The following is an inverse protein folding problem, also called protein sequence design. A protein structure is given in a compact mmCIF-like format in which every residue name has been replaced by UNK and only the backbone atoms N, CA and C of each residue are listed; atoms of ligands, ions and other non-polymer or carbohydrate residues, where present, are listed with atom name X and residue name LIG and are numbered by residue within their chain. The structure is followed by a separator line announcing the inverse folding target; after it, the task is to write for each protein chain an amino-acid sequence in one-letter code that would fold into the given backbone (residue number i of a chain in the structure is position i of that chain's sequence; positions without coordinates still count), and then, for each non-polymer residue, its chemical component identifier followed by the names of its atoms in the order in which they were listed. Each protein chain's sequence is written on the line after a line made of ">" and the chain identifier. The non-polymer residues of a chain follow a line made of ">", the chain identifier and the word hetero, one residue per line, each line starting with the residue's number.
data_IF_014925723901
#
_entry.id   IF_014925723901
#
_cell.length_a   1.000
_cell.length_b   1.000
_cell.length_c   1.000
_cell.angle_alpha   90.00
_cell.angle_beta   90.00
_cell.angle_gamma   90.00
#
_symmetry.space_group_name_H-M   'P 1'
#
loop_
_entity.id
_entity.type
_entity.pdbx_description
1 polymer ?
#
# COMPACT_ATOMS: atom_id res chain seq x y z
N UNK A 1 1.28 -0.24 -11.03
CA UNK A 1 1.83 0.42 -9.83
C UNK A 1 1.88 0.20 -8.17
N UNK A 2 0.86 -0.53 -7.49
CA UNK A 2 0.89 -0.90 -6.50
C UNK A 2 1.67 -1.91 -5.83
N UNK A 3 2.10 -2.70 -6.66
CA UNK A 3 2.80 -3.83 -5.93
C UNK A 3 4.53 -3.82 -6.44
N UNK A 4 5.36 -3.14 -7.16
CA UNK A 4 6.09 -2.03 -6.83
C UNK A 4 7.25 -1.70 -5.79
N UNK A 5 5.51 -0.37 -5.31
CA UNK A 5 5.66 0.01 -4.23
C UNK A 5 6.34 -0.87 -2.82
N UNK A 6 5.25 -1.86 -2.59
CA UNK A 6 5.42 -2.67 -1.93
C UNK A 6 6.70 -3.64 -1.20
N UNK A 7 7.30 -3.59 -2.92
CA UNK A 7 9.01 -4.41 -2.83
C UNK A 7 10.04 -3.67 -2.70
N UNK A 8 10.01 -2.30 -3.14
CA UNK A 8 10.88 -1.18 -2.71
C UNK A 8 10.53 -1.08 -1.20
N UNK A 9 9.23 -1.07 -0.39
CA UNK A 9 9.59 -0.60 0.93
C UNK A 9 9.89 -1.75 1.70
N UNK A 10 9.53 -2.61 1.30
CA UNK A 10 10.69 -4.16 2.02
C UNK A 10 11.74 -4.14 1.88
N UNK A 11 12.42 -3.72 0.79
CA UNK A 11 13.90 -3.65 0.71
C UNK A 11 14.82 -1.89 1.52
N UNK A 12 13.74 -1.20 1.99
CA UNK A 12 13.68 0.00 2.49
C UNK A 12 13.78 -0.39 3.76
N UNK A 13 13.12 -0.88 4.36
CA UNK A 13 12.90 -1.21 5.83
C UNK A 13 13.72 -2.39 6.64
N UNK A 14 14.07 -3.40 4.99
CA UNK A 14 15.24 -3.97 5.88
C UNK A 14 14.97 -4.86 7.15
N UNK A 15 13.71 -5.91 6.97
CA UNK A 15 13.17 -6.37 8.32
C UNK A 15 14.21 -7.10 8.48
N UNK A 16 14.24 -7.64 9.71
CA UNK A 16 14.97 -8.90 10.51
C UNK A 16 14.27 -9.95 11.22
N UNK A 17 14.90 -10.96 10.85
CA UNK A 17 14.64 -12.48 11.74
C UNK A 17 14.25 -11.88 13.14
N UNK A 18 12.79 -11.89 13.11
CA UNK A 18 12.23 -11.79 14.62
C UNK A 18 11.61 -10.48 15.04
N UNK A 19 12.00 -9.64 13.99
CA UNK A 19 11.27 -7.90 14.22
C UNK A 19 9.70 -8.30 14.48
N UNK A 20 9.19 -7.61 15.32
CA UNK A 20 7.76 -6.86 15.10
C UNK A 20 7.60 -6.01 14.30
N UNK A 21 6.32 -6.32 13.27
CA UNK A 21 5.61 -5.22 12.66
C UNK A 21 4.58 -5.26 12.62
N UNK A 22 3.98 -3.60 12.12
CA UNK A 22 2.52 -3.62 12.43
C UNK A 22 2.40 -2.86 10.88
N UNK A 23 1.34 -2.91 10.22
CA UNK A 23 0.61 -2.44 8.55
C UNK A 23 -0.24 -1.66 9.56
N UNK A 24 0.10 -0.15 9.44
CA UNK A 24 -1.63 0.62 9.34
C UNK A 24 -1.85 0.72 8.23
N UNK A 25 -3.36 0.41 7.68
CA UNK A 25 -4.13 0.94 6.71
C UNK A 25 -4.23 -0.66 5.95
N UNK A 26 -5.22 -1.02 6.10
CA UNK A 26 -5.76 -2.40 5.52
C UNK A 26 -6.32 -2.46 4.17
N UNK A 27 -6.04 -1.25 3.28
CA UNK A 27 -6.27 -1.31 1.94
C UNK A 27 -5.41 -1.86 0.57
N UNK A 28 -5.18 -1.90 -0.44
CA UNK A 28 -4.54 -2.00 -1.04
C UNK A 28 -2.44 -2.51 -0.86
N UNK A 29 -2.44 -1.05 -0.38
CA UNK A 29 -0.96 -1.07 -0.43
C UNK A 29 -0.54 -1.44 0.96
N UNK A 30 -1.57 -1.55 1.93
CA UNK A 30 -1.02 -2.31 3.38
C UNK A 30 -1.30 -3.45 3.28
N UNK A 31 -2.41 -4.20 2.59
CA UNK A 31 -2.56 -5.27 2.34
C UNK A 31 -1.00 -6.30 1.87
N UNK A 32 -1.13 -5.84 0.44
CA UNK A 32 0.20 -6.11 -0.45
C UNK A 32 1.78 -6.46 0.97
N UNK A 33 2.33 -5.40 1.17
CA UNK A 33 3.11 -4.81 2.34
C UNK A 33 3.10 -6.24 2.99
N UNK A 34 1.70 -6.28 3.62
CA UNK A 34 1.55 -7.32 4.69
C UNK A 34 1.67 -8.98 4.08
N UNK A 35 1.11 -8.81 2.98
CA UNK A 35 1.50 -10.11 1.71
C UNK A 35 2.34 -10.48 1.36
N UNK A 36 3.62 -9.51 1.45
CA UNK A 36 4.78 -9.48 1.44
C UNK A 36 6.03 -9.99 2.34
N UNK A 37 5.21 -9.36 3.51
CA UNK A 37 5.81 -9.42 4.83
C UNK A 37 5.76 -10.92 5.90
N UNK A 38 4.23 -11.79 5.07
CA UNK A 38 3.89 -12.85 5.60
C UNK A 38 4.95 -14.05 5.57
N UNK A 39 5.40 -13.56 4.50
CA UNK A 39 6.50 -15.10 4.33
C UNK A 39 7.97 -15.05 5.33
N UNK A 40 8.24 -13.81 5.93
CA UNK A 40 9.54 -13.68 6.51
C UNK A 40 9.43 -13.94 7.97
N UNK A 41 10.40 -14.03 8.59
CA UNK A 41 10.77 -15.11 9.67
C UNK A 41 10.48 -13.77 10.41
N UNK A 42 9.18 -13.38 10.76
CA UNK A 42 9.13 -11.80 11.94
C UNK A 42 8.07 -12.92 13.12
N UNK A 43 9.16 -11.81 14.32
CA UNK A 43 8.18 -12.38 15.60
C UNK A 43 6.60 -12.15 15.76
N UNK A 44 6.12 -10.88 14.98
CA UNK A 44 5.15 -10.33 14.69
C UNK A 44 4.34 -9.70 13.67
N UNK A 45 3.57 -10.29 13.05
CA UNK A 45 2.92 -9.59 11.84
C UNK A 45 1.45 -9.55 12.37
N UNK A 46 1.11 -7.69 12.56
CA UNK A 46 -0.30 -7.25 12.85
C UNK A 46 -0.60 -6.45 11.47
N UNK A 47 -1.79 -6.17 10.29
CA UNK A 47 -2.48 -5.54 10.12
C UNK A 47 -3.61 -4.93 10.78
N UNK A 48 -3.25 -3.23 10.76
CA UNK A 48 -4.13 -2.48 11.65
C UNK A 48 -5.45 -1.99 10.29
N UNK A 49 -6.49 -1.71 11.16
CA UNK A 49 -7.14 -0.67 10.47
C UNK A 49 -8.36 -0.40 11.62
N UNK A 50 -9.03 0.68 11.10
CA UNK A 50 -10.31 1.07 11.67
C UNK A 50 -11.68 0.33 11.53
N UNK A 51 -11.70 0.02 9.96
CA UNK A 51 -12.52 -1.00 9.29
C UNK A 51 -12.42 -2.28 9.88
N UNK A 52 -13.72 -2.65 10.53
CA UNK A 52 -13.40 -4.30 10.79
C UNK A 52 -13.99 -4.88 9.92
N UNK A 53 -13.87 -4.98 8.74
CA UNK A 53 -14.39 -5.46 8.07
C UNK A 53 -13.42 -5.88 7.07
N UNK A 54 -12.46 -4.85 6.93
CA UNK A 54 -10.55 -5.16 6.43
C UNK A 54 -10.08 -6.64 7.40
N UNK A 55 -10.88 -7.31 8.31
CA UNK A 55 -10.24 -8.31 8.72
C UNK A 55 -10.43 -9.47 7.90
N UNK A 56 -11.86 -9.88 7.12
CA UNK A 56 -11.46 -10.96 6.18
C UNK A 56 -10.02 -10.61 5.00
N UNK A 57 -9.66 -9.41 4.73
CA UNK A 57 -8.23 -9.56 4.44
C UNK A 57 -7.15 -10.24 4.51
N UNK A 58 -7.31 -9.75 6.09
CA UNK A 58 -5.94 -10.40 7.19
C UNK A 58 -6.16 -12.17 7.23
N UNK A 59 -7.76 -12.35 7.63
CA UNK A 59 -7.77 -13.40 7.64
C UNK A 59 -7.16 -14.61 6.66
N UNK A 60 -7.38 -13.89 5.50
CA UNK A 60 -7.12 -14.55 3.85
C UNK A 60 -5.73 -14.51 3.85
N UNK A 61 -5.24 -13.69 4.40
CA UNK A 61 -3.60 -13.75 3.97
C UNK A 61 -3.21 -14.24 5.26
N UNK A 62 -3.67 -14.57 6.49
CA UNK A 62 -2.85 -15.86 7.51
C UNK A 62 -1.98 -14.55 8.45
N UNK A 63 -2.60 -13.43 8.73
CA UNK A 63 -1.82 -12.30 9.27
C UNK A 63 -2.82 -11.46 10.37
N UNK A 64 -2.60 -11.66 11.62
CA UNK A 64 -3.43 -11.00 12.88
C UNK A 64 -3.99 -9.38 12.69
N UNK A 65 -5.27 -9.15 12.69
CA UNK A 65 -6.00 -8.23 12.55
C UNK A 65 -5.98 -7.58 13.83
N UNK A 66 -6.01 -6.09 13.73
CA UNK A 66 -6.25 -5.29 15.00
C UNK A 66 -7.15 -3.86 14.44
N UNK A 67 -8.14 -3.79 15.73
CA UNK A 67 -8.03 -2.48 15.74
C UNK A 67 -6.98 -1.10 15.73
N UNK A 68 -6.86 -0.38 15.49
CA UNK A 68 -5.51 0.71 16.24
C UNK A 68 -5.61 0.79 17.55
N UNK A 69 -6.58 0.73 18.42
CA UNK A 69 -7.13 0.51 20.04
C UNK A 69 -6.23 -0.52 20.37
N UNK A 70 -6.51 -1.86 19.98
CA UNK A 70 -5.79 -3.28 20.50
C UNK A 70 -4.90 -3.52 19.69
N UNK A 71 -3.80 -2.94 18.93
CA UNK A 71 -2.73 -3.00 18.08
C UNK A 71 -1.76 -2.72 18.94
N UNK A 72 -0.90 -4.27 18.99
CA UNK A 72 -0.13 -4.34 20.18
C UNK A 72 1.15 -3.50 19.92
N UNK A 73 1.55 -2.82 21.10
CA UNK A 73 3.03 -1.63 20.93
C UNK A 73 4.46 -2.34 20.88
N UNK A 74 5.00 -1.84 20.63
CA UNK A 74 6.44 -2.19 20.70
C UNK A 74 7.07 -2.65 19.43
N UNK A 75 6.92 -2.31 18.24
CA UNK A 75 7.01 -3.03 17.20
C UNK A 75 8.28 -1.94 16.62
N UNK A 76 9.38 -3.28 16.02
CA UNK A 76 10.25 -2.60 15.65
C UNK A 76 10.76 -1.85 14.05
N UNK A 77 9.33 -1.98 13.32
CA UNK A 77 8.75 -1.46 12.07
C UNK A 77 7.62 -1.22 11.92
N UNK A 78 6.98 0.03 11.94
CA UNK A 78 5.81 0.39 11.44
C UNK A 78 5.32 0.74 10.34
N UNK A 79 5.09 -0.03 9.18
CA UNK A 79 4.41 0.67 8.03
C UNK A 79 3.11 1.27 7.71
N UNK A 80 3.62 2.76 7.47
CA UNK A 80 2.04 3.21 7.48
C UNK A 80 1.21 4.13 5.92
N UNK A 81 0.42 3.19 5.96
CA UNK A 81 -0.31 2.57 4.42
C UNK A 81 -2.09 3.70 4.44
N UNK A 82 -2.29 4.17 5.51
CA UNK A 82 -3.20 4.78 5.66
C UNK A 82 -3.63 6.23 5.31
N UNK A 83 -2.82 6.92 4.71
CA UNK A 83 -2.71 8.01 4.67
C UNK A 83 -3.24 8.91 5.11
N UNK A 84 -3.45 8.82 6.50
CA UNK A 84 -4.20 9.41 7.75
C UNK A 84 -3.43 9.89 8.28
N UNK A 85 -4.06 11.37 8.95
CA UNK A 85 -3.04 11.75 10.00
C UNK A 85 -2.88 11.07 11.48
N UNK A 86 -4.59 10.63 11.93
CA UNK A 86 -4.40 9.88 13.08
C UNK A 86 -4.19 8.31 12.91
N UNK A 87 -3.65 8.05 11.61
CA UNK A 87 -3.02 6.74 10.95
C UNK A 87 -1.35 6.83 11.59
N UNK A 88 -0.63 7.55 10.73
CA UNK A 88 0.38 8.57 11.35
C UNK A 88 0.99 8.72 12.99
N UNK A 89 -0.03 9.21 13.66
CA UNK A 89 -0.02 9.53 15.30
C UNK A 89 0.16 8.36 16.15
N UNK A 90 -0.94 7.38 15.21
CA UNK A 90 -0.78 5.76 15.95
C UNK A 90 0.09 5.06 15.57
N UNK A 91 0.73 5.29 14.43
CA UNK A 91 2.55 4.62 14.12
C UNK A 91 3.75 5.43 15.23
N UNK A 92 3.51 6.50 15.80
CA UNK A 92 4.74 6.59 16.86
C UNK A 92 4.46 6.05 18.32
N UNK A 93 2.98 6.19 18.36
CA UNK A 93 2.44 5.01 19.38
C UNK A 93 2.81 3.42 19.37
N UNK A 94 2.71 2.91 18.16
CA UNK A 94 2.97 1.30 17.93
C UNK A 94 4.28 1.11 18.00
N UNK A 95 5.33 2.15 17.55
CA UNK A 95 6.75 1.98 17.09
C UNK A 95 7.32 1.57 18.82
N UNK A 96 8.42 0.72 18.81
CA UNK A 96 9.33 -0.04 19.52
C UNK A 96 10.31 1.36 20.21
N UNK A 97 11.22 1.53 21.24
CA UNK A 97 12.18 2.31 21.73
C UNK A 97 13.58 1.88 20.16
N UNK A 98 13.87 3.03 19.68
CA UNK A 98 14.67 3.02 18.17
C UNK A 98 14.35 2.78 17.11
N UNK A 99 13.05 2.45 17.22
CA UNK A 99 12.27 1.56 15.98
C UNK A 99 11.83 2.92 14.43
N UNK A 100 11.54 1.96 13.76
CA UNK A 100 11.20 3.06 12.78
C UNK A 100 10.20 2.90 12.04
N UNK A 101 9.29 4.05 12.12
CA UNK A 101 8.17 4.08 10.83
C UNK A 101 8.33 4.49 9.08
N UNK A 102 8.17 3.51 8.06
CA UNK A 102 8.03 3.45 6.94
C UNK A 102 6.73 4.25 6.85
N UNK A 103 7.33 5.44 5.95
CA UNK A 103 5.77 6.20 5.35
C UNK A 103 5.49 6.12 3.95
N UNK A 104 4.51 5.36 3.26
CA UNK A 104 4.41 4.84 2.13
C UNK A 104 3.28 5.95 1.98
N UNK A 105 2.32 6.36 2.52
CA UNK A 105 1.46 7.57 2.56
C UNK A 105 1.82 9.01 1.58
N UNK A 106 0.84 9.22 0.73
CA UNK A 106 1.13 10.20 -0.12
C UNK A 106 -0.08 11.34 0.19
N UNK A 107 0.31 12.53 0.60
CA UNK A 107 -0.67 13.52 1.40
C UNK A 107 -1.14 14.63 0.27
N UNK A 108 -0.27 14.36 -0.64
CA UNK A 108 -0.44 15.61 -1.79
C UNK A 108 0.29 16.75 -1.18
N UNK A 109 -1.06 18.09 -1.10
CA UNK A 109 -0.56 18.96 -1.05
C UNK A 109 -1.69 19.22 0.90
N UNK A 110 -2.26 18.36 1.61
CA UNK A 110 -2.42 18.57 2.88
C UNK A 110 -1.29 18.79 4.06
N UNK A 111 -1.58 19.39 4.78
CA UNK A 111 -0.83 19.68 6.14
C UNK A 111 -0.91 18.72 7.01
N UNK A 112 0.22 18.16 7.35
CA UNK A 112 -0.12 16.74 8.61
C UNK A 112 0.84 16.93 9.68
N UNK A 113 -0.05 17.31 10.84
CA UNK A 113 0.44 17.74 12.02
C UNK A 113 0.77 16.40 13.14
N UNK A 114 1.91 16.11 13.61
CA UNK A 114 2.17 15.11 14.59
C UNK A 114 2.92 15.37 15.95
N UNK A 115 2.52 14.44 17.24
CA UNK A 115 2.77 14.89 18.02
C UNK A 115 4.43 14.37 18.22
N UNK A 116 5.30 15.07 17.82
CA UNK A 116 7.04 15.29 17.71
C UNK A 116 7.48 15.70 19.12
N UNK A 117 6.82 16.38 20.06
CA UNK A 117 7.12 16.67 21.59
C UNK A 117 6.97 16.07 22.16
N UNK A 118 6.67 14.95 22.54
CA UNK A 118 6.64 13.12 22.93
C UNK A 118 7.78 12.46 23.45
N UNK A 119 7.04 11.29 23.13
CA UNK A 119 8.29 10.57 23.21
C UNK A 119 9.20 10.14 21.89
N UNK A 120 9.38 11.58 20.95
CA UNK A 120 9.64 10.79 19.15
C UNK A 120 11.51 10.85 19.77
N UNK A 121 11.63 12.60 20.55
CA UNK A 121 13.54 12.51 20.46
C UNK A 121 13.69 11.68 21.88
N UNK A 122 12.85 11.62 22.53
CA UNK A 122 13.49 10.65 23.57
C UNK A 122 13.83 8.94 23.63
N UNK A 123 12.92 8.48 22.93
CA UNK A 123 12.83 6.89 22.35
C UNK A 123 13.87 6.91 21.56
N UNK A 124 14.35 7.46 20.60
CA UNK A 124 15.12 8.16 19.21
C UNK A 124 14.43 7.87 17.87
N UNK A 125 13.09 7.52 17.71
CA UNK A 125 11.87 7.47 16.75
C UNK A 125 12.69 7.78 15.55
N UNK A 126 12.44 7.25 14.39
CA UNK A 126 12.59 7.61 12.97
C UNK A 126 11.29 7.00 12.13
N UNK A 127 11.27 8.24 11.51
CA UNK A 127 9.91 8.52 10.18
C UNK A 127 11.34 8.50 9.10
N UNK A 128 10.67 7.49 8.15
CA UNK A 128 11.43 7.56 6.82
C UNK A 128 10.24 7.51 5.79
N UNK A 129 10.34 8.07 4.75
CA UNK A 129 9.37 8.11 3.61
C UNK A 129 10.01 7.11 2.50
N UNK A 130 9.13 6.22 2.32
CA UNK A 130 9.19 5.20 0.85
C UNK A 130 8.50 5.93 -0.30
N UNK A 131 9.55 6.16 -1.34
CA UNK A 131 9.12 7.10 -2.52
C UNK A 131 9.29 5.86 -3.89
N UNK A 132 8.36 5.81 -4.64
CA UNK A 132 8.27 4.54 -5.50
C UNK A 132 9.33 4.82 -6.87
N UNK A 133 9.52 6.29 -6.76
CA UNK A 133 10.13 6.70 -8.25
C UNK A 133 11.87 6.42 -7.95
N UNK A 134 11.89 5.58 -6.56
CA UNK A 134 14.00 5.03 -6.65
C UNK A 134 13.96 4.06 -5.96
N UNK A 135 15.26 3.38 -6.38
CA UNK A 135 15.19 1.92 -5.45
C UNK A 135 16.18 2.12 -4.34
N UNK A 136 15.62 0.98 -3.39
CA UNK A 136 16.14 1.40 -2.11
C UNK A 136 17.23 1.52 -1.88
N UNK A 137 18.04 2.21 -0.80
CA UNK A 137 19.48 3.22 -0.69
C UNK A 137 20.16 2.00 -0.57
N UNK A 138 19.76 0.68 0.07
CA UNK A 138 20.62 -0.41 0.41
C UNK A 138 20.42 -1.30 -0.81
N UNK A 139 19.83 -1.21 -1.53
CA UNK A 139 19.56 -1.70 -3.32
C UNK A 139 20.34 -1.33 -4.33
N UNK A 140 20.61 0.08 -4.51
CA UNK A 140 20.50 1.16 -5.64
C UNK A 140 22.02 0.49 -6.26
N UNK A 141 23.27 0.35 -5.85
CA UNK A 141 24.32 -0.39 -6.64
C UNK A 141 24.04 -0.87 -7.43
N UNK A 142 23.36 -2.43 -6.57
CA UNK A 142 22.86 -3.72 -7.36
C UNK A 142 21.52 -4.02 -8.08
N UNK A 143 20.60 -3.36 -8.14
CA UNK A 143 19.33 -3.07 -8.24
C UNK A 143 18.57 -2.13 -9.27
N UNK A 144 18.15 -2.09 -10.61
CA UNK A 144 17.90 -0.81 -10.88
C UNK A 144 15.71 -1.09 -10.98
N UNK A 145 15.14 -0.12 -11.47
CA UNK A 145 14.05 -0.17 -11.64
C UNK A 145 13.32 -1.37 -12.32
N UNK A 146 13.99 -1.77 -13.10
CA UNK A 146 13.50 -2.50 -14.28
C UNK A 146 13.48 -3.93 -13.41
N UNK A 147 14.64 -4.24 -12.81
CA UNK A 147 15.19 -5.45 -11.72
C UNK A 147 13.61 -5.54 -11.18
N UNK A 148 13.55 -4.41 -10.60
CA UNK A 148 12.32 -4.59 -9.58
C UNK A 148 10.84 -4.83 -10.27
N UNK A 149 10.56 -4.06 -11.14
CA UNK A 149 9.53 -4.54 -11.97
C UNK A 149 9.11 -5.84 -12.49
N UNK A 150 10.37 -6.34 -12.42
CA UNK A 150 10.71 -8.24 -13.16
C UNK A 150 10.39 -8.97 -11.23
N UNK A 151 10.52 -8.49 -11.09
CA UNK A 151 10.41 -9.61 -9.54
C UNK A 151 9.37 -8.78 -8.74
N UNK A 152 8.23 -7.92 -9.14
CA UNK A 152 7.22 -7.06 -8.77
C UNK A 152 6.12 -8.20 -9.96
N UNK A 153 6.43 -8.40 -10.78
CA UNK A 153 5.76 -9.29 -11.72
C UNK A 153 5.50 -10.46 -11.90
N UNK A 154 7.03 -10.95 -11.09
CA UNK A 154 7.38 -12.23 -10.72
C UNK A 154 6.21 -12.56 -10.06
N UNK A 155 6.29 -11.73 -8.54
CA UNK A 155 5.83 -12.37 -7.17
C UNK A 155 4.19 -12.12 -7.28
N UNK A 156 3.33 -11.41 -8.44
CA UNK A 156 2.12 -11.25 -8.59
C UNK A 156 1.60 -12.90 -9.34
N UNK A 157 2.06 -13.40 -9.43
CA UNK A 157 1.84 -14.51 -10.11
C UNK A 157 1.23 -15.76 -9.05
N UNK A 158 1.74 -15.01 -7.68
CA UNK A 158 1.02 -15.64 -6.72
C UNK A 158 -0.27 -15.93 -6.56
N UNK A 159 -1.40 -16.61 -6.11
CA UNK A 159 -2.76 -16.63 -6.40
C UNK A 159 -3.28 -15.51 -5.50
N UNK A 160 -2.15 -15.46 -4.25
CA UNK A 160 -2.93 -15.04 -2.89
C UNK A 160 -3.33 -13.42 -3.30
N UNK A 161 -2.47 -13.03 -4.81
CA UNK A 161 -2.72 -11.75 -5.19
C UNK A 161 -3.88 -11.95 -5.69
N UNK A 162 -4.30 -12.71 -5.85
CA UNK A 162 -6.10 -12.09 -6.80
C UNK A 162 -7.16 -11.88 -5.84
N UNK A 163 -6.98 -12.26 -4.57
CA UNK A 163 -7.81 -11.92 -3.32
C UNK A 163 -7.74 -10.15 -3.23
N UNK A 164 -6.90 -9.48 -4.07
CA UNK A 164 -7.10 -8.10 -3.97
C UNK A 164 -7.47 -7.93 -5.23
N UNK A 165 -8.29 -8.56 -6.62
CA UNK A 165 -8.73 -7.74 -7.35
C UNK A 165 -10.41 -7.85 -7.02
N UNK A 166 -10.72 -7.04 -6.05
CA UNK A 166 -12.56 -7.15 -5.73
C UNK A 166 -13.33 -6.32 -6.74
N UNK A 167 -13.56 -6.24 -8.03
CA UNK A 167 -13.93 -5.61 -8.95
C UNK A 167 -13.81 -5.36 -10.66
N UNK A 168 -14.55 -5.55 -11.47
CA UNK A 168 -14.35 -5.35 -12.69
C UNK A 168 -15.55 -4.80 -13.70
N UNK A 169 -15.22 -3.90 -14.75
CA UNK A 169 -16.10 -3.15 -15.11
C UNK A 169 -15.03 -2.73 -16.86
N UNK A 170 -15.86 -2.99 -17.73
CA UNK A 170 -15.75 -2.43 -18.91
C UNK A 170 -15.13 -0.97 -19.20
N UNK A 171 -13.90 -0.81 -19.80
CA UNK A 171 -13.24 0.24 -20.88
C UNK A 171 -14.73 1.51 -20.70
N UNK A 172 -15.74 1.45 -21.45
CA UNK A 172 -16.93 2.47 -21.35
C UNK A 172 -17.09 2.73 -20.00
N UNK A 173 -17.00 1.88 -18.96
CA UNK A 173 -17.70 2.43 -17.97
C UNK A 173 -16.76 3.13 -17.06
N UNK A 174 -15.24 3.42 -17.42
CA UNK A 174 -14.34 4.14 -16.77
C UNK A 174 -14.75 5.37 -16.04
N UNK A 175 -15.44 5.98 -17.00
CA UNK A 175 -16.10 7.72 -16.25
C UNK A 175 -16.94 7.65 -14.94
N UNK A 176 -18.28 6.88 -14.92
CA UNK A 176 -18.96 6.12 -14.11
C UNK A 176 -18.30 5.46 -12.70
N UNK A 177 -17.31 4.45 -13.22
CA UNK A 177 -16.50 3.90 -11.85
C UNK A 177 -15.74 5.01 -11.23
N UNK A 178 -14.95 6.01 -12.14
CA UNK A 178 -14.21 6.96 -11.28
C UNK A 178 -15.15 7.95 -9.95
N UNK A 179 -15.64 8.00 -10.78
CA UNK A 179 -16.57 8.75 -10.42
C UNK A 179 -17.38 8.44 -9.03
N UNK A 180 -17.68 6.89 -8.78
CA UNK A 180 -18.09 6.13 -8.37
C UNK A 180 -17.16 5.51 -6.76
N UNK A 181 -15.96 5.33 -7.45
CA UNK A 181 -14.94 5.05 -6.14
C UNK A 181 -14.35 7.04 -5.60
N UNK A 182 -14.27 7.82 -5.87
CA UNK A 182 -14.37 9.36 -5.64
C UNK A 182 -15.53 9.65 -4.69
N UNK A 183 -16.54 9.12 -5.14
CA UNK A 183 -17.39 9.24 -3.99
C UNK A 183 -17.94 8.37 -2.89
N UNK A 184 -17.17 7.61 -2.86
CA UNK A 184 -17.44 6.03 -2.15
C UNK A 184 -18.22 5.47 -2.22
N UNK A 185 -18.88 5.40 -3.80
CA UNK A 185 -20.30 4.68 -3.69
C UNK A 185 -19.52 3.14 -4.28
N UNK A 186 -18.49 3.20 -4.66
CA UNK A 186 -17.95 1.55 -5.17
C UNK A 186 -16.60 1.60 -4.16
N UNK A 187 -17.07 1.09 -3.40
CA UNK A 187 -16.06 0.07 -2.44
C UNK A 187 -15.01 -0.36 -3.28
N UNK A 188 -13.83 -0.86 -3.25
CA UNK A 188 -12.83 -1.59 -4.02
C UNK A 188 -11.48 -1.47 -3.25
N UNK A 189 -10.61 -2.75 -3.46
CA UNK A 189 -9.31 -2.20 -3.01
C UNK A 189 -8.74 -2.83 -4.27
N UNK A 190 -8.84 -3.15 -5.46
CA UNK A 190 -8.16 -3.19 -7.20
C UNK A 190 -9.44 -3.24 -7.92
N UNK A 191 -9.88 -1.84 -8.34
CA UNK A 191 -10.94 -2.34 -9.72
C UNK A 191 -10.41 -2.65 -11.03
N UNK A 192 -10.27 -3.52 -11.51
CA UNK A 192 -9.60 -3.61 -12.92
C UNK A 192 -11.02 -3.44 -13.90
N UNK A 193 -10.56 -2.53 -15.09
CA UNK A 193 -10.85 -1.98 -15.94
C UNK A 193 -10.34 -3.08 -17.28
N UNK A 194 -11.75 -3.47 -17.62
CA UNK A 194 -11.23 -4.50 -19.08
C UNK A 194 -11.62 -3.83 -20.58
N UNK A 195 -9.98 -3.76 -21.02
CA UNK A 195 -10.09 -3.54 -22.58
C UNK A 195 -11.09 -4.23 -23.70
N UNK A 196 -11.37 -4.13 -24.56
CA UNK A 196 -12.07 -4.91 -25.65
C UNK A 196 -10.63 -5.64 -25.78
N UNK A 197 -11.08 -6.85 -26.56
CA UNK A 197 -10.09 -7.55 -27.29
C UNK A 197 -9.77 -7.11 -28.75
N UNK A 198 -8.21 -6.92 -28.85
CA UNK A 198 -7.99 -6.70 -29.83
C UNK A 198 -8.69 -7.65 -31.45
N UNK A 199 -9.51 -6.70 -32.76
CA UNK A 199 -9.93 -6.94 -33.10
C UNK A 199 -11.62 -7.21 -32.78
N UNK A 200 -12.35 -6.77 -31.71
CA UNK A 200 -13.81 -6.63 -31.23
C UNK A 200 -14.05 -4.76 -31.97
N UNK A 201 -14.51 -5.07 -33.19
CA UNK A 201 -15.39 -3.56 -33.58
C UNK A 201 -14.68 -2.30 -32.67
N UNK A 202 -13.41 -1.40 -32.99
CA UNK A 202 -13.28 -0.23 -33.15
C UNK A 202 -13.34 0.69 -34.59
N UNK A 203 -14.71 0.96 -34.64
CA UNK A 203 -15.27 1.54 -35.95
C UNK A 203 -16.26 2.80 -35.53
N UNK A 204 -16.03 3.34 -34.82
CA UNK A 204 -17.12 4.29 -34.50
C UNK A 204 -16.20 5.65 -35.08
N UNK A 205 -17.46 6.26 -36.05
CA UNK A 205 -16.66 7.42 -36.99
C UNK A 205 -15.84 8.35 -36.22
N UNK A 206 -14.90 8.67 -37.02
CA UNK A 206 -14.01 9.83 -36.61
C UNK A 206 -14.83 10.86 -36.69
N UNK A 207 -14.89 12.04 -36.10
CA UNK A 207 -15.52 13.48 -36.45
C UNK A 207 -14.75 14.04 -37.12
N UNK A 208 -15.16 14.22 -38.11
CA UNK A 208 -14.61 14.89 -39.22
C UNK A 208 -14.54 16.40 -38.90
N UNK A 209 -13.21 16.88 -38.46
CA UNK A 209 -12.93 18.29 -37.96
C UNK A 209 -12.67 19.30 -39.21
N UNK A 210 -14.00 20.34 -39.53
CA UNK A 210 -14.29 21.21 -40.35
C UNK A 210 -13.31 22.37 -40.25
N UNK A 211 -12.27 22.32 -40.80
CA UNK A 211 -11.55 23.79 -40.20
C UNK A 211 -12.54 24.31 -41.45
N UNK A 212 -12.97 25.56 -40.95
CA UNK A 212 -13.79 26.59 -41.89
C UNK A 212 -12.77 27.76 -41.94
N UNK A 213 -11.84 28.01 -42.96
CA UNK A 213 -11.07 28.86 -43.21
C UNK A 213 -11.14 30.85 -43.00
#
# INVERSE_FOLDING_TARGET
>A
MGSEMCIRDRWEAGPRLGDRVAVIGAGLVGGMVATLLRTFPLGRLQLVDLDPARKGLADSLGVDFAHPDDALPDCDIVFHCSASEGGLERSLKLVGDEGEIIEMSWYADRKITLPLGEDFHARRLSIRASQVGAVARARRHRRTTADRLELAVSLLKDPVFDGFLTGASKFAELPGVVQDLAGGRLEALCHVIEYPAAGSDAAGPVPENHHTT
#
